data_IF_162163147910
#
_entry.id   IF_162163147910
#
_cell.length_a   1.000
_cell.length_b   1.000
_cell.length_c   1.000
_cell.angle_alpha   90.00
_cell.angle_beta   90.00
_cell.angle_gamma   90.00
#
_symmetry.space_group_name_H-M   'P 1'
#
loop_
_entity.id
_entity.type
_entity.pdbx_description
1 polymer ?
#
# COMPACT_ATOMS: atom_id res chain seq x y z
N UNK A 1 21.19 -12.63 10.73
CA UNK A 1 21.26 -11.61 10.99
C UNK A 1 20.56 -11.68 12.58
N UNK A 2 21.27 -11.24 13.62
CA UNK A 2 21.10 -11.46 14.72
C UNK A 2 20.10 -10.62 15.18
N UNK A 3 18.96 -10.48 15.86
CA UNK A 3 18.17 -9.64 16.34
C UNK A 3 18.42 -9.39 17.81
N UNK A 4 19.01 -7.89 18.16
CA UNK A 4 19.32 -7.21 19.09
C UNK A 4 18.38 -6.20 19.44
N UNK A 5 18.17 -5.56 21.04
CA UNK A 5 17.46 -4.98 21.46
C UNK A 5 18.35 -3.72 21.06
N UNK A 6 19.70 -3.04 20.42
CA UNK A 6 20.34 -2.23 20.14
C UNK A 6 19.52 -2.04 18.78
N UNK A 7 19.46 -2.94 17.69
CA UNK A 7 19.22 -2.86 16.34
C UNK A 7 17.78 -2.33 15.97
N UNK A 8 16.66 -3.15 16.94
CA UNK A 8 15.73 -2.60 16.95
C UNK A 8 14.99 -1.00 18.15
N UNK A 9 15.95 -0.58 19.32
CA UNK A 9 16.03 0.96 19.31
C UNK A 9 16.77 1.71 19.07
N UNK A 10 17.32 1.50 17.84
CA UNK A 10 18.60 2.29 17.06
C UNK A 10 17.64 3.83 16.67
N UNK A 11 16.66 3.68 16.04
CA UNK A 11 15.45 4.41 15.38
C UNK A 11 15.19 5.34 16.95
N UNK A 12 14.76 5.37 17.95
CA UNK A 12 14.01 5.51 19.20
C UNK A 12 13.94 6.75 19.55
N UNK A 13 14.92 7.27 19.96
CA UNK A 13 15.38 8.95 19.87
C UNK A 13 14.33 9.70 18.83
N UNK A 14 14.58 9.63 17.78
CA UNK A 14 14.54 10.03 16.41
C UNK A 14 12.66 9.93 16.13
N UNK A 15 11.93 8.26 16.57
CA UNK A 15 10.71 8.23 16.77
C UNK A 15 10.08 8.98 17.72
N UNK A 16 10.86 8.78 19.22
CA UNK A 16 10.05 9.90 19.82
C UNK A 16 9.85 11.76 19.18
N UNK A 17 10.76 11.96 19.26
CA UNK A 17 10.96 13.65 18.65
C UNK A 17 9.57 13.25 17.58
N UNK A 18 9.68 12.31 16.39
CA UNK A 18 8.95 12.87 15.61
C UNK A 18 7.58 12.29 16.35
N UNK A 19 7.70 11.82 17.19
CA UNK A 19 6.05 11.51 18.17
C UNK A 19 5.44 12.88 18.75
N UNK A 20 6.24 13.47 18.94
CA UNK A 20 5.89 14.99 19.55
C UNK A 20 5.54 15.54 18.57
N UNK A 21 6.45 15.69 17.85
CA UNK A 21 5.88 16.73 16.35
C UNK A 21 4.69 16.45 16.08
N UNK A 22 4.07 14.90 15.70
CA UNK A 22 2.75 14.45 15.50
C UNK A 22 1.64 14.72 16.75
N UNK A 23 2.25 14.79 17.69
CA UNK A 23 1.35 15.11 18.80
C UNK A 23 0.95 16.21 18.63
N UNK A 24 1.72 17.72 18.73
CA UNK A 24 1.43 18.87 18.25
C UNK A 24 0.44 19.50 16.39
N UNK A 25 1.26 18.68 15.62
CA UNK A 25 0.31 18.63 14.76
C UNK A 25 -1.27 18.41 14.83
N UNK A 26 -1.44 16.98 15.85
CA UNK A 26 -2.67 16.48 15.77
C UNK A 26 -3.45 17.85 16.82
N UNK A 27 -3.16 18.44 17.72
CA UNK A 27 -3.50 19.15 18.57
C UNK A 27 -4.04 20.24 17.45
N UNK A 28 -3.15 21.02 16.97
CA UNK A 28 -3.20 22.13 15.90
C UNK A 28 -3.90 22.23 15.37
N UNK A 29 -4.51 20.85 14.21
CA UNK A 29 -5.16 20.56 13.05
C UNK A 29 -6.44 20.37 13.53
N UNK A 30 -6.57 19.80 15.30
CA UNK A 30 -7.79 19.88 15.93
C UNK A 30 -8.49 21.11 16.56
N UNK A 31 -7.68 22.11 17.06
CA UNK A 31 -7.98 23.20 17.24
C UNK A 31 -8.29 23.89 16.05
N UNK A 32 -7.55 24.38 15.02
CA UNK A 32 -8.24 24.43 13.74
C UNK A 32 -9.30 24.59 13.06
N UNK A 33 -9.97 22.90 13.49
CA UNK A 33 -11.35 22.59 13.39
C UNK A 33 -12.38 22.58 13.81
N UNK A 34 -12.23 23.58 15.20
CA UNK A 34 -13.08 24.02 15.99
C UNK A 34 -13.54 22.64 16.65
N UNK A 35 -12.44 21.73 17.09
CA UNK A 35 -12.79 20.43 17.68
C UNK A 35 -11.92 20.54 19.22
N UNK A 36 -12.05 21.74 19.97
CA UNK A 36 -11.17 22.20 20.99
C UNK A 36 -11.33 20.63 22.32
N UNK A 37 -12.11 20.24 22.17
CA UNK A 37 -12.55 18.87 23.72
C UNK A 37 -11.53 17.76 23.01
N UNK A 38 -11.87 17.71 22.21
CA UNK A 38 -11.15 16.52 21.08
C UNK A 38 -9.61 16.33 20.74
N UNK A 39 -9.27 17.90 20.43
CA UNK A 39 -7.85 18.14 20.22
C UNK A 39 -6.79 17.50 20.73
N UNK A 40 -6.43 17.44 21.98
CA UNK A 40 -5.62 16.65 22.72
C UNK A 40 -5.61 15.11 22.43
N UNK A 41 -6.67 14.79 22.57
CA UNK A 41 -6.74 12.82 22.07
C UNK A 41 -6.69 12.98 20.61
N UNK A 42 -6.75 13.78 19.37
CA UNK A 42 -6.30 13.50 18.84
C UNK A 42 -4.53 13.54 18.20
N UNK A 43 -4.28 14.65 18.71
CA UNK A 43 -2.69 14.48 19.36
C UNK A 43 -2.00 13.35 20.02
N UNK A 44 -2.52 12.99 21.00
CA UNK A 44 -2.04 11.61 21.28
C UNK A 44 -2.61 10.90 21.00
N UNK A 45 -3.48 10.42 19.85
CA UNK A 45 -3.63 9.37 18.97
C UNK A 45 -2.63 9.16 17.97
N UNK A 46 -2.67 10.90 17.30
CA UNK A 46 -1.66 10.68 16.16
C UNK A 46 -0.08 10.28 16.58
N UNK A 47 0.15 10.93 17.90
CA UNK A 47 1.72 10.49 18.36
C UNK A 47 1.86 8.93 18.75
N UNK A 48 1.05 8.55 19.69
CA UNK A 48 0.84 6.93 19.91
C UNK A 48 1.06 6.05 18.60
N UNK A 49 0.32 6.36 17.97
CA UNK A 49 0.18 5.26 16.61
C UNK A 49 1.37 5.57 15.71
N UNK A 50 1.77 6.43 15.78
CA UNK A 50 3.27 6.70 14.96
C UNK A 50 4.29 5.98 15.32
N UNK A 51 4.53 5.76 16.73
CA UNK A 51 5.23 5.42 17.54
C UNK A 51 5.10 3.64 17.63
N UNK A 52 4.04 3.77 17.84
CA UNK A 52 3.50 1.84 17.05
C UNK A 52 3.83 1.30 15.80
N UNK A 53 2.87 2.36 15.08
CA UNK A 53 3.19 1.40 13.94
C UNK A 53 4.92 1.65 12.88
N UNK A 54 5.58 2.78 13.69
CA UNK A 54 6.62 2.56 13.49
C UNK A 54 8.04 1.27 13.93
N UNK A 55 7.54 1.07 15.03
CA UNK A 55 7.71 0.04 16.13
C UNK A 55 7.85 -1.07 15.16
N UNK A 56 6.00 -1.23 14.90
CA UNK A 56 5.87 -2.91 14.41
C UNK A 56 6.01 -3.06 13.24
N UNK A 57 6.01 -1.81 12.02
CA UNK A 57 7.30 -2.39 10.97
C UNK A 57 7.98 -2.58 11.14
N UNK A 58 8.84 -2.04 12.03
CA UNK A 58 10.39 -2.47 11.78
C UNK A 58 10.77 -3.78 12.75
N UNK A 59 10.27 -4.17 13.36
CA UNK A 59 10.21 -5.55 14.15
C UNK A 59 9.41 -6.38 13.31
N UNK A 60 8.79 -6.41 12.47
CA UNK A 60 8.20 -7.17 11.34
C UNK A 60 9.13 -7.54 10.54
N UNK A 61 9.81 -6.51 9.76
CA UNK A 61 10.61 -6.83 8.78
C UNK A 61 11.99 -7.15 9.02
N UNK A 62 12.46 -6.77 10.71
CA UNK A 62 13.82 -7.47 11.39
C UNK A 62 13.39 -9.33 11.84
N UNK A 63 12.20 -9.16 12.00
CA UNK A 63 12.22 -10.80 12.07
C UNK A 63 12.30 -11.49 10.30
N UNK A 64 11.68 -10.69 9.37
CA UNK A 64 11.84 -11.23 8.24
C UNK A 64 12.99 -11.55 8.02
N UNK A 65 14.14 -11.00 8.33
CA UNK A 65 15.61 -10.39 7.87
C UNK A 65 16.32 -11.55 8.48
N UNK A 66 15.87 -11.73 10.03
CA UNK A 66 16.45 -12.89 11.07
C UNK A 66 16.34 -13.77 10.53
N UNK A 67 15.48 -14.49 9.87
CA UNK A 67 14.80 -15.76 9.57
C UNK A 67 15.53 -15.86 8.29
N UNK A 68 16.37 -15.09 7.45
CA UNK A 68 17.32 -15.49 6.53
C UNK A 68 18.50 -15.96 6.46
N UNK A 69 19.03 -17.14 5.98
CA UNK A 69 20.29 -17.10 5.78
C UNK A 69 20.97 -15.73 4.81
N UNK A 70 20.60 -15.32 3.82
CA UNK A 70 21.42 -14.61 3.42
C UNK A 70 20.73 -12.72 3.57
N UNK A 71 20.54 -12.35 4.64
CA UNK A 71 19.61 -11.20 4.95
C UNK A 71 19.82 -10.06 3.96
N UNK A 72 21.25 -9.82 3.17
CA UNK A 72 21.30 -8.84 2.17
C UNK A 72 20.48 -9.60 0.85
N UNK A 73 20.11 -10.59 0.65
CA UNK A 73 19.34 -11.09 -0.32
C UNK A 73 17.86 -10.85 -0.53
N UNK A 74 17.72 -11.40 1.03
CA UNK A 74 16.31 -11.30 1.97
C UNK A 74 15.89 -9.68 1.61
N UNK A 75 16.55 -8.69 2.09
CA UNK A 75 16.66 -6.96 1.98
C UNK A 75 15.92 -7.06 0.89
N UNK A 76 16.67 -6.98 -0.03
CA UNK A 76 15.75 -7.00 -2.01
C UNK A 76 14.69 -7.67 -2.15
N UNK A 77 14.45 -8.91 -1.89
CA UNK A 77 12.89 -9.39 -1.44
C UNK A 77 11.84 -8.46 -0.54
N UNK A 78 12.07 -8.30 0.51
CA UNK A 78 11.54 -7.32 1.14
C UNK A 78 10.96 -6.13 0.46
N UNK A 79 12.45 -5.28 -0.01
CA UNK A 79 11.74 -4.19 -0.45
C UNK A 79 11.24 -3.87 -1.54
N UNK A 80 10.98 -5.32 -2.84
CA UNK A 80 9.92 -5.47 -3.53
C UNK A 80 8.40 -5.96 -2.99
N UNK A 81 8.43 -6.72 -1.97
CA UNK A 81 7.23 -7.10 -0.96
C UNK A 81 7.01 -6.22 -0.56
N UNK A 82 7.36 -5.17 0.72
CA UNK A 82 6.93 -4.73 1.53
C UNK A 82 7.02 -3.01 1.24
N UNK A 83 7.70 -2.56 0.46
CA UNK A 83 8.04 -0.97 0.54
C UNK A 83 7.94 -0.82 -0.96
N UNK A 84 7.64 -2.02 -2.03
CA UNK A 84 7.26 -1.58 -3.39
C UNK A 84 8.64 -0.88 -4.00
N UNK A 85 8.85 0.13 -4.10
CA UNK A 85 9.63 1.32 -4.63
C UNK A 85 11.31 1.12 -4.35
N UNK A 86 11.89 1.04 -3.33
CA UNK A 86 13.34 -0.25 -3.22
C UNK A 86 13.38 -0.64 -3.90
N UNK A 87 12.57 -1.94 -4.19
CA UNK A 87 13.11 -3.16 -4.80
C UNK A 87 13.18 -2.52 -6.05
N UNK A 88 11.99 -2.16 -6.68
CA UNK A 88 12.15 -1.31 -7.94
C UNK A 88 12.87 -0.64 -8.27
N UNK A 89 13.56 0.47 -7.63
CA UNK A 89 15.00 1.30 -7.48
C UNK A 89 16.22 0.22 -7.71
N UNK A 90 16.27 -0.78 -7.20
CA UNK A 90 17.23 -1.33 -6.56
C UNK A 90 17.57 -2.30 -8.28
N UNK A 91 16.14 -2.77 -8.67
CA UNK A 91 16.25 -3.76 -9.43
C UNK A 91 17.52 -3.94 -11.09
N UNK A 92 17.61 -2.67 -11.54
CA UNK A 92 18.56 -2.89 -12.40
C UNK A 92 20.02 -2.19 -11.77
N UNK A 93 20.78 -1.57 -10.22
CA UNK A 93 21.40 -1.79 -10.03
C UNK A 93 22.03 -2.94 -9.09
N UNK A 94 21.02 -4.34 -9.03
CA UNK A 94 21.14 -5.00 -8.22
C UNK A 94 21.66 -5.80 -9.59
N UNK A 95 21.35 -6.21 -10.90
CA UNK A 95 21.93 -6.84 -11.82
C UNK A 95 23.39 -6.51 -12.16
N UNK A 96 24.08 -5.49 -11.63
CA UNK A 96 25.26 -4.89 -12.09
C UNK A 96 26.18 -5.14 -10.51
N UNK A 97 25.40 -5.71 -9.08
CA UNK A 97 26.32 -6.18 -7.94
C UNK A 97 26.20 -4.98 -6.94
N UNK A 98 25.24 -4.15 -6.96
CA UNK A 98 24.62 -2.75 -6.33
C UNK A 98 23.88 -2.42 -5.72
N UNK A 99 22.98 -2.53 -4.63
CA UNK A 99 22.51 -2.06 -3.76
C UNK A 99 22.27 -1.03 -3.06
N UNK A 100 21.30 -0.35 -3.39
CA UNK A 100 21.32 1.38 -2.82
C UNK A 100 20.52 1.29 -1.35
N UNK A 101 18.97 1.06 -1.94
CA UNK A 101 18.24 1.13 -1.16
C UNK A 101 17.31 -0.19 -0.08
N UNK A 102 18.25 -1.26 -0.69
CA UNK A 102 17.40 -3.00 -0.26
C UNK A 102 18.18 -3.67 0.34
N UNK A 103 19.65 -2.64 1.54
CA UNK A 103 20.33 -3.07 2.58
C UNK A 103 19.46 -3.53 3.73
N UNK A 104 19.69 -4.25 4.73
CA UNK A 104 18.89 -4.75 5.92
C UNK A 104 18.57 -3.82 6.72
N UNK A 105 19.52 -2.32 6.48
CA UNK A 105 19.91 -1.26 7.69
C UNK A 105 18.79 -0.30 6.86
N UNK A 106 19.01 0.20 6.18
CA UNK A 106 18.31 0.67 5.36
C UNK A 106 16.51 0.32 5.04
N UNK A 107 16.45 -0.88 4.61
CA UNK A 107 15.20 -1.35 4.86
C UNK A 107 14.28 -1.25 6.13
N UNK A 108 15.16 -1.54 6.86
CA UNK A 108 14.88 -1.38 8.07
C UNK A 108 14.24 0.39 8.75
N UNK A 109 15.25 1.15 8.39
CA UNK A 109 14.70 2.16 8.64
C UNK A 109 13.88 2.77 7.65
N UNK A 110 13.17 2.18 6.37
CA UNK A 110 12.49 2.69 5.77
C UNK A 110 11.28 1.74 5.97
N UNK A 111 11.28 0.99 6.59
CA UNK A 111 9.66 0.49 7.08
C UNK A 111 9.49 1.39 8.33
N UNK A 112 10.50 1.51 9.08
CA UNK A 112 10.33 1.93 10.26
C UNK A 112 9.33 3.73 10.48
N UNK A 113 10.38 4.56 8.84
CA UNK A 113 9.61 5.64 8.30
C UNK A 113 7.88 5.20 7.97
N UNK A 114 7.73 4.42 7.11
CA UNK A 114 6.42 4.21 6.46
C UNK A 114 5.12 3.58 7.83
N UNK A 115 5.83 2.55 8.55
CA UNK A 115 5.02 2.25 9.61
C UNK A 115 5.02 3.53 10.18
N UNK A 116 5.42 4.60 10.75
CA UNK A 116 5.61 5.82 11.38
C UNK A 116 4.95 6.66 10.70
N UNK A 117 4.82 7.07 9.52
CA UNK A 117 4.01 7.39 8.93
C UNK A 117 2.53 7.39 8.47
N UNK A 118 1.89 6.11 8.81
CA UNK A 118 0.95 5.70 8.21
C UNK A 118 0.30 5.39 10.00
N UNK A 119 1.14 5.41 11.02
CA UNK A 119 0.57 5.29 12.11
C UNK A 119 -0.36 6.74 12.55
N UNK A 120 0.95 7.92 12.02
CA UNK A 120 0.67 9.33 12.13
C UNK A 120 -0.63 9.64 11.47
N UNK A 121 -0.96 9.75 10.41
CA UNK A 121 -2.08 9.57 9.39
C UNK A 121 -3.14 8.58 10.24
N UNK A 122 -3.18 7.45 10.34
CA UNK A 122 -4.13 7.10 11.04
C UNK A 122 -4.65 7.54 12.37
N UNK A 123 -3.98 7.72 12.79
CA UNK A 123 -4.18 8.72 14.18
C UNK A 123 -4.32 10.16 14.25
N UNK A 124 -3.81 11.04 13.42
CA UNK A 124 -4.29 12.16 12.97
C UNK A 124 -5.33 12.31 12.64
N UNK A 125 -6.46 11.31 11.97
CA UNK A 125 -7.39 11.53 11.38
C UNK A 125 -8.63 10.27 11.71
N UNK A 126 -8.29 9.59 12.97
CA UNK A 126 -8.99 8.70 14.22
C UNK A 126 -9.42 7.66 12.84
N UNK A 127 -9.16 7.06 11.99
CA UNK A 127 -9.95 6.33 11.44
C UNK A 127 -10.16 4.81 11.46
N UNK A 128 -9.18 4.34 12.50
CA UNK A 128 -9.61 3.07 13.32
C UNK A 128 -10.66 2.94 14.51
N UNK A 129 -11.96 2.28 14.30
CA UNK A 129 -12.79 1.60 15.27
C UNK A 129 -12.25 0.02 16.22
N UNK A 130 -13.16 -0.13 16.58
CA UNK A 130 -12.49 -1.37 17.56
C UNK A 130 -11.76 -2.62 16.38
N UNK A 131 -12.41 -2.75 15.17
CA UNK A 131 -11.91 -3.07 14.24
C UNK A 131 -10.09 -2.95 13.95
N UNK A 132 -9.77 -1.56 14.32
CA UNK A 132 -8.28 -1.31 14.36
C UNK A 132 -7.59 -1.98 14.74
N UNK A 133 -8.00 -2.93 16.08
CA UNK A 133 -7.01 -3.98 16.69
C UNK A 133 -6.01 -4.95 15.99
N UNK A 134 -7.12 -5.25 14.90
CA UNK A 134 -6.32 -6.27 14.03
C UNK A 134 -5.94 -5.39 12.62
N UNK A 135 -6.94 -4.44 12.36
CA UNK A 135 -6.34 -4.01 11.07
C UNK A 135 -5.17 -2.71 10.88
N UNK A 136 -5.40 -2.08 12.32
CA UNK A 136 -3.88 -1.24 12.17
C UNK A 136 -2.33 -1.97 12.29
N UNK A 137 -2.32 -3.57 12.93
CA UNK A 137 -0.88 -3.88 12.64
C UNK A 137 -0.78 -4.55 11.54
N UNK A 138 -2.51 -4.98 10.80
CA UNK A 138 -1.85 -5.37 9.39
C UNK A 138 -1.22 -3.92 8.25
N UNK A 139 -2.25 -2.88 8.40
CA UNK A 139 -1.50 -1.76 7.46
C UNK A 139 0.02 -1.42 7.43
N UNK A 140 0.67 -1.38 9.00
CA UNK A 140 1.67 -1.54 8.98
C UNK A 140 2.80 -2.57 9.35
N UNK A 141 2.64 -3.62 8.94
CA UNK A 141 3.37 -4.96 8.40
C UNK A 141 2.94 -5.63 7.54
N UNK A 142 1.80 -6.42 6.80
CA UNK A 142 1.42 -7.34 5.83
C UNK A 142 0.84 -6.66 4.52
N UNK A 143 0.42 -5.40 5.16
CA UNK A 143 -0.12 -4.70 3.87
C UNK A 143 0.45 -3.34 3.89
N UNK A 144 1.74 -3.23 4.50
CA UNK A 144 2.94 -2.55 4.05
C UNK A 144 3.36 -2.07 2.91
N UNK A 145 3.12 -2.73 1.83
CA UNK A 145 3.60 -2.06 0.34
C UNK A 145 2.36 -1.51 -0.32
N UNK A 146 1.10 -1.65 0.06
CA UNK A 146 0.18 -0.63 -0.38
C UNK A 146 -0.13 0.25 0.37
N UNK A 147 0.21 0.73 1.38
CA UNK A 147 0.57 1.45 2.97
C UNK A 147 1.80 2.55 2.57
N UNK A 148 2.77 1.88 2.07
CA UNK A 148 3.92 2.79 1.17
C UNK A 148 3.11 3.49 0.17
N UNK A 149 2.53 3.08 -0.35
CA UNK A 149 1.87 3.59 -1.80
C UNK A 149 0.95 4.82 -1.50
N UNK A 150 0.20 4.03 -0.65
CA UNK A 150 -1.34 4.87 0.53
C UNK A 150 -0.32 6.36 0.80
N UNK A 151 0.86 6.03 1.55
CA UNK A 151 1.80 7.21 2.66
C UNK A 151 1.98 8.66 1.14
N UNK A 152 2.37 7.92 -0.25
CA UNK A 152 2.91 8.33 -1.14
C UNK A 152 1.49 9.36 -1.07
N UNK A 153 0.48 8.84 -1.29
CA UNK A 153 -0.98 9.79 -1.66
C UNK A 153 -1.45 10.62 -0.94
N UNK A 154 -1.13 9.97 0.36
CA UNK A 154 -1.10 11.11 1.48
C UNK A 154 -0.30 12.72 1.04
N UNK A 155 0.78 12.23 0.76
CA UNK A 155 1.74 13.38 0.17
C UNK A 155 1.24 14.06 -1.06
N UNK A 156 1.19 13.42 -1.87
CA UNK A 156 0.18 14.12 -2.87
C UNK A 156 -1.21 14.98 -2.30
N UNK A 157 -1.85 14.21 -1.63
CA UNK A 157 -2.98 15.34 -1.51
C UNK A 157 -3.16 15.72 -0.08
N UNK A 158 -1.87 16.17 0.47
CA UNK A 158 -2.16 16.73 1.51
C UNK A 158 -1.41 18.41 0.44
N UNK A 159 -0.90 18.41 -0.34
CA UNK A 159 -0.88 20.05 -0.73
C UNK A 159 -2.46 20.34 -1.51
N UNK A 160 -3.49 19.59 -1.81
CA UNK A 160 -4.61 20.09 -2.44
C UNK A 160 -5.86 19.76 -2.34
N UNK A 161 -5.38 18.42 -1.80
CA UNK A 161 -6.80 17.11 -1.23
C UNK A 161 -7.72 17.49 -0.60
N UNK A 162 -8.96 16.86 -0.92
CA UNK A 162 -10.05 17.24 0.56
C UNK A 162 -10.05 16.04 0.93
N UNK A 163 -9.38 15.92 2.07
CA UNK A 163 -9.79 15.00 3.38
C UNK A 163 -10.92 14.71 4.17
N UNK A 164 -11.69 13.81 4.14
CA UNK A 164 -12.86 13.95 4.57
C UNK A 164 -12.98 13.53 6.21
N UNK A 165 -13.77 14.41 6.74
CA UNK A 165 -13.93 13.93 7.91
C UNK A 165 -14.30 12.11 8.85
N UNK A 166 -13.61 11.63 8.39
CA UNK A 166 -14.29 10.41 8.97
C UNK A 166 -13.79 10.28 10.71
N UNK A 167 -14.50 9.17 10.97
CA UNK A 167 -14.26 8.26 12.42
C UNK A 167 -14.64 6.71 12.35
N UNK A 168 -13.60 6.15 12.12
CA UNK A 168 -13.84 5.06 12.26
C UNK A 168 -14.16 3.94 11.54
N UNK A 169 -13.70 4.25 10.20
CA UNK A 169 -14.18 3.61 8.84
C UNK A 169 -13.06 2.29 8.23
N UNK A 170 -12.16 2.39 9.21
CA UNK A 170 -10.80 1.66 8.81
C UNK A 170 -9.78 2.07 7.34
N UNK A 171 -10.17 3.29 6.74
CA UNK A 171 -9.70 3.75 5.56
C UNK A 171 -10.14 5.06 5.62
N UNK A 172 -9.21 6.30 4.91
CA UNK A 172 -8.88 7.43 4.62
C UNK A 172 -9.25 7.70 3.25
N UNK A 173 -10.61 8.75 3.21
CA UNK A 173 -10.92 9.36 2.32
C UNK A 173 -10.49 10.54 2.29
N UNK A 174 -10.14 11.00 0.34
CA UNK A 174 -10.14 12.11 0.27
C UNK A 174 -11.33 12.45 -0.66
N UNK A 175 -12.66 13.33 -0.23
CA UNK A 175 -13.38 13.51 -1.46
C UNK A 175 -13.34 14.17 -3.03
N UNK A 176 -11.70 14.45 -3.17
CA UNK A 176 -10.67 15.27 -3.99
C UNK A 176 -9.71 14.97 -3.77
N UNK A 177 -9.22 15.16 -4.94
CA UNK A 177 -7.49 14.64 -4.52
C UNK A 177 -6.74 13.96 -6.30
N UNK A 178 -5.54 13.55 -5.70
CA UNK A 178 -4.68 12.44 -7.19
C UNK A 178 -5.89 11.90 -7.42
N UNK A 179 -5.46 11.66 -9.10
CA UNK A 179 -6.71 10.70 -10.26
C UNK A 179 -5.71 10.60 -10.95
N UNK A 180 -5.94 9.73 -11.68
CA UNK A 180 -5.42 9.36 -12.74
C UNK A 180 -6.15 9.58 -14.32
N UNK A 181 -7.08 9.59 -13.60
CA UNK A 181 -8.34 10.35 -14.65
C UNK A 181 -9.70 10.82 -13.87
N UNK A 182 -10.20 11.72 -14.88
CA UNK A 182 -10.83 12.74 -14.47
C UNK A 182 -12.48 12.09 -13.24
N UNK A 183 -12.80 10.69 -13.16
CA UNK A 183 -14.04 10.39 -13.14
C UNK A 183 -13.40 9.18 -11.91
N UNK A 184 -12.57 9.21 -11.60
CA UNK A 184 -11.36 7.76 -11.32
C UNK A 184 -11.16 7.95 -9.38
N UNK A 185 -11.78 7.12 -9.20
CA UNK A 185 -11.24 6.99 -7.59
C UNK A 185 -9.99 6.09 -7.67
N UNK A 186 -8.81 6.09 -6.51
CA UNK A 186 -7.71 5.34 -6.78
C UNK A 186 -7.11 5.48 -5.19
N UNK A 187 -7.13 3.91 -5.20
CA UNK A 187 -6.82 3.33 -3.55
C UNK A 187 -5.54 2.83 -3.78
N UNK A 188 -4.84 3.42 -2.27
CA UNK A 188 -3.65 2.70 -2.12
C UNK A 188 -3.27 2.29 -0.71
N UNK A 189 -2.96 0.93 -0.44
CA UNK A 189 -3.16 0.88 0.95
C UNK A 189 -4.83 0.84 1.83
N UNK A 190 -4.55 1.41 2.83
CA UNK A 190 -5.94 2.16 3.25
C UNK A 190 -6.58 3.57 2.98
N UNK A 191 -5.37 4.31 1.85
CA UNK A 191 -6.23 5.14 1.41
C UNK A 191 -6.63 5.89 0.25
N UNK A 192 -8.03 6.32 0.06
CA UNK A 192 -8.74 6.10 -0.78
C UNK A 192 -8.26 7.82 -1.67
N UNK A 193 -8.35 8.10 -2.54
CA UNK A 193 -8.98 9.67 -3.32
C UNK A 193 -9.52 9.60 -4.40
N UNK A 194 -10.04 10.55 -4.82
CA UNK A 194 -11.31 11.33 -5.63
C UNK A 194 -12.66 10.24 -5.29
N UNK A 195 -12.97 9.81 -3.85
CA UNK A 195 -13.99 8.72 -3.43
C UNK A 195 -15.26 9.43 -2.81
N UNK A 196 -16.36 9.33 -3.78
CA UNK A 196 -17.35 9.51 -3.46
C UNK A 196 -18.21 8.52 -2.37
N UNK A 197 -19.02 8.72 -1.48
CA UNK A 197 -19.93 8.21 -0.93
C UNK A 197 -20.04 6.85 -1.99
N UNK A 198 -20.67 6.86 -3.09
CA UNK A 198 -21.25 5.74 -3.99
C UNK A 198 -19.84 4.69 -4.29
N UNK A 199 -19.34 5.36 -4.16
CA UNK A 199 -18.02 4.44 -4.77
C UNK A 199 -17.13 3.95 -3.58
N UNK A 200 -17.16 4.46 -2.17
CA UNK A 200 -16.58 3.59 -0.77
C UNK A 200 -16.36 2.34 -0.89
N UNK A 201 -17.95 1.50 -0.58
CA UNK A 201 -17.55 0.17 -1.01
C UNK A 201 -16.94 -0.31 -1.87
N UNK A 202 -17.13 -0.12 -3.13
CA UNK A 202 -15.96 -0.21 -4.20
C UNK A 202 -14.34 -0.56 -3.89
N UNK A 203 -14.11 1.07 -3.35
CA UNK A 203 -12.66 1.12 -3.06
C UNK A 203 -12.19 0.69 -1.63
N UNK A 204 -13.46 0.13 -0.80
CA UNK A 204 -12.90 -0.44 0.72
C UNK A 204 -12.74 -2.35 0.02
N UNK A 205 -13.16 -2.34 -0.84
CA UNK A 205 -13.01 -4.01 -1.16
C UNK A 205 -10.91 -4.11 -1.65
N UNK A 206 -10.91 -2.63 -2.17
CA UNK A 206 -9.49 -2.86 -2.37
C UNK A 206 -8.25 -2.63 -1.10
N UNK A 207 -8.91 -1.65 -0.16
CA UNK A 207 -8.08 -1.79 1.22
C UNK A 207 -8.14 -3.17 1.60
N UNK A 208 -9.64 -4.39 2.11
CA UNK A 208 -9.46 -5.22 2.43
C UNK A 208 -8.75 -6.08 1.34
N UNK A 209 -8.87 -6.31 0.22
CA UNK A 209 -7.84 -6.94 -0.84
C UNK A 209 -6.34 -6.70 -0.25
N UNK A 210 -5.80 -5.40 0.16
CA UNK A 210 -4.33 -4.80 0.84
C UNK A 210 -4.34 -5.66 2.22
N UNK A 211 -5.05 -5.54 3.04
CA UNK A 211 -5.14 -6.19 4.05
C UNK A 211 -4.78 -7.87 4.25
N UNK A 212 -5.64 -8.44 3.48
CA UNK A 212 -6.37 -9.99 3.41
C UNK A 212 -5.11 -10.75 2.60
N UNK A 213 -4.24 -9.85 1.58
CA UNK A 213 -2.87 -10.73 0.76
C UNK A 213 -2.01 -10.12 0.79
N UNK A 214 -1.74 -8.74 1.67
CA UNK A 214 -1.02 -8.08 1.74
C UNK A 214 0.13 -7.98 0.30
N UNK A 215 1.35 -8.20 0.65
CA UNK A 215 2.35 -7.97 -0.85
C UNK A 215 1.92 -8.46 -2.12
N UNK A 216 1.01 -9.97 -1.74
CA UNK A 216 0.38 -10.75 -2.95
C UNK A 216 -0.49 -9.34 -3.63
N UNK A 217 -1.14 -9.02 -3.13
CA UNK A 217 -2.30 -8.02 -3.89
C UNK A 217 -1.51 -7.15 -4.61
N UNK A 218 -0.71 -5.73 -4.23
CA UNK A 218 0.30 -5.18 -4.79
C UNK A 218 0.97 -5.64 -6.25
N UNK A 219 1.57 -6.80 -5.78
CA UNK A 219 2.46 -7.39 -6.68
C UNK A 219 1.73 -7.85 -7.87
N UNK A 220 0.52 -8.94 -7.69
CA UNK A 220 0.21 -9.58 -8.71
C UNK A 220 -1.02 -8.29 -9.41
N UNK A 221 -1.13 -6.89 -8.81
CA UNK A 221 -1.89 -6.25 -9.42
C UNK A 221 -1.16 -5.59 -10.45
N UNK A 222 0.01 -5.75 -10.39
CA UNK A 222 1.15 -4.47 -11.49
C UNK A 222 1.78 -5.46 -11.81
N UNK A 223 1.92 -6.71 -11.70
CA UNK A 223 2.47 -8.03 -13.13
C UNK A 223 1.36 -7.88 -13.69
N UNK A 224 0.02 -8.34 -13.26
CA UNK A 224 -0.87 -8.24 -14.46
C UNK A 224 -0.98 -6.83 -15.06
N UNK A 225 -1.14 -5.46 -14.68
CA UNK A 225 -1.15 -4.61 -15.95
C UNK A 225 0.63 -4.70 -16.85
N UNK A 226 1.84 -4.86 -15.85
CA UNK A 226 2.71 -5.32 -17.20
C UNK A 226 2.73 -7.02 -18.44
N UNK A 227 1.97 -7.57 -17.69
CA UNK A 227 1.47 -9.17 -18.57
C UNK A 227 0.82 -8.93 -20.07
N UNK A 228 -0.47 -7.95 -19.45
CA UNK A 228 -1.22 -7.40 -20.43
C UNK A 228 -1.31 -6.32 -21.24
N UNK A 229 0.10 -5.55 -20.78
CA UNK A 229 0.16 -4.08 -21.59
C UNK A 229 0.27 -4.11 -23.51
N UNK A 230 1.07 -5.42 -23.53
CA UNK A 230 1.02 -5.54 -24.95
C UNK A 230 -0.23 -6.37 -25.65
N UNK A 231 -1.18 -6.96 -24.84
CA UNK A 231 -1.83 -7.31 -25.45
C UNK A 231 -2.95 -6.63 -25.57
N UNK A 232 -2.92 -6.06 -24.47
CA UNK A 232 -4.03 -4.59 -25.04
C UNK A 232 -3.85 -3.56 -25.55
N UNK A 233 -2.52 -2.94 -26.09
CA UNK A 233 -2.35 -2.33 -27.34
C UNK A 233 -2.93 -3.24 -28.12
N UNK A 234 -2.38 -4.42 -28.50
CA UNK A 234 -2.81 -4.92 -29.69
C UNK A 234 -4.53 -5.23 -29.83
N UNK A 235 -5.16 -5.75 -29.03
CA UNK A 235 -6.54 -5.37 -28.80
C UNK A 235 -7.09 -4.38 -29.09
N UNK A 236 -6.45 -3.02 -28.31
CA UNK A 236 -7.28 -1.28 -29.04
C UNK A 236 -6.49 -1.19 -29.94
N UNK A 237 -5.49 -1.75 -30.79
CA UNK A 237 -5.08 -1.15 -32.71
C UNK A 237 -6.36 -1.63 -33.28
N UNK A 238 -6.66 -3.10 -32.86
CA UNK A 238 -7.41 -3.91 -33.77
C UNK A 238 -8.88 -3.50 -33.20
N UNK A 239 -9.02 -2.79 -32.46
CA UNK A 239 -10.53 -2.60 -31.72
C UNK A 239 -11.57 -1.79 -33.22
N UNK A 240 -13.01 -1.63 -33.52
CA UNK A 240 -13.72 -1.52 -33.72
C UNK A 240 -14.42 -0.16 -33.35
N UNK A 241 -14.51 -0.09 -31.80
CA UNK A 241 -15.62 -0.06 -30.97
C UNK A 241 -14.28 0.80 -30.03
N UNK A 242 -12.84 1.29 -29.96
CA UNK A 242 -12.64 1.83 -29.16
C UNK A 242 -11.10 1.86 -29.59
N UNK A 243 -10.56 2.78 -28.95
CA UNK A 243 -8.71 3.16 -29.70
C UNK A 243 -7.76 2.38 -28.89
N UNK A 244 -6.75 2.64 -28.98
CA UNK A 244 -5.39 1.45 -27.99
C UNK A 244 -5.55 1.89 -26.87
N UNK A 245 -6.24 3.35 -26.36
CA UNK A 245 -6.17 3.33 -24.74
C UNK A 245 -7.13 2.48 -24.44
N UNK A 246 -7.98 2.72 -25.15
CA UNK A 246 -9.21 1.47 -24.51
C UNK A 246 -8.70 0.23 -24.46
N UNK A 247 -8.07 -0.19 -24.90
CA UNK A 247 -7.52 -1.69 -24.89
C UNK A 247 -6.52 -1.42 -23.67
N UNK A 248 -5.70 -1.16 -23.70
CA UNK A 248 -4.81 -0.95 -22.48
C UNK A 248 -5.84 -1.29 -21.30
N UNK A 249 -6.40 0.00 -21.23
CA UNK A 249 -7.11 0.21 -19.78
C UNK A 249 -7.93 -1.10 -19.50
N UNK A 250 -9.09 -1.21 -20.99
CA UNK A 250 -9.66 -2.81 -20.56
C UNK A 250 -8.89 -4.05 -19.95
N UNK A 251 -7.31 -4.15 -20.12
CA UNK A 251 -6.92 -5.48 -19.97
C UNK A 251 -6.05 -5.55 -18.86
N UNK A 252 -5.63 -4.51 -18.92
CA UNK A 252 -4.33 -3.77 -17.39
C UNK A 252 -5.34 -3.41 -16.65
N UNK A 253 -6.65 -2.78 -16.45
CA UNK A 253 -7.29 -2.40 -15.15
C UNK A 253 -8.57 -3.03 -15.39
N UNK A 254 -9.56 -2.91 -15.94
CA UNK A 254 -11.05 -3.04 -16.18
C UNK A 254 -11.05 -4.81 -16.04
N UNK A 255 -10.06 -5.45 -17.06
CA UNK A 255 -10.38 -7.23 -16.94
C UNK A 255 -9.37 -7.46 -15.18
N UNK A 256 -9.02 -6.58 -14.59
CA UNK A 256 -8.13 -7.24 -13.41
C UNK A 256 -8.97 -7.69 -12.48
N UNK A 257 -8.68 -9.21 -12.16
CA UNK A 257 -9.46 -9.79 -11.03
C UNK A 257 -9.57 -8.85 -9.81
N UNK A 258 -8.74 -8.16 -9.06
CA UNK A 258 -8.86 -7.36 -8.17
C UNK A 258 -9.82 -6.15 -8.25
N UNK A 259 -9.79 -6.06 -9.81
CA UNK A 259 -10.73 -4.63 -9.98
C UNK A 259 -12.42 -5.38 -10.19
N UNK A 260 -12.18 -6.77 -10.78
CA UNK A 260 -13.90 -6.77 -11.12
C UNK A 260 -14.08 -7.26 -9.35
N UNK A 261 -13.80 -7.60 -8.44
CA UNK A 261 -14.16 -7.79 -7.34
C UNK A 261 -14.50 -6.73 -6.74
N UNK A 262 -13.86 -5.86 -7.00
CA UNK A 262 -14.46 -4.06 -6.31
C UNK A 262 -16.02 -3.88 -7.13
N UNK A 263 -15.82 -4.16 -8.30
CA UNK A 263 -17.38 -3.93 -9.46
C UNK A 263 -17.86 -4.81 -8.57
N UNK A 264 -17.95 -5.90 -8.19
CA UNK A 264 -19.12 -6.81 -7.78
C UNK A 264 -19.85 -6.76 -6.18
N UNK A 265 -19.18 -5.79 -5.85
CA UNK A 265 -19.13 -5.22 -4.72
C UNK A 265 -20.54 -3.35 -5.08
N UNK A 266 -19.63 -2.95 -5.28
CA UNK A 266 -19.94 -1.41 -6.35
C UNK A 266 -19.19 -0.48 -7.37
N UNK A 267 -19.82 0.45 -7.67
CA UNK A 267 -19.26 1.11 -8.56
C UNK A 267 -19.77 0.72 -10.29
N UNK A 268 -19.49 0.72 -11.01
CA UNK A 268 -19.88 0.34 -12.46
C UNK A 268 -18.77 0.68 -13.83
N UNK A 269 -18.48 -0.56 -14.54
CA UNK A 269 -17.53 0.38 -15.44
C UNK A 269 -17.59 -0.54 -16.88
N UNK A 270 -17.95 0.01 -17.99
CA UNK A 270 -18.54 -0.77 -19.09
C UNK A 270 -17.15 -0.58 -20.38
N UNK A 271 -16.51 -1.21 -20.32
CA UNK A 271 -15.07 -1.28 -20.98
C UNK A 271 -15.86 -0.97 -22.56
N UNK A 272 -14.87 -0.36 -23.26
CA UNK A 272 -15.17 -0.60 -24.63
C UNK A 272 -14.55 -2.01 -25.29
N UNK A 273 -13.32 -2.19 -25.20
CA UNK A 273 -12.44 -3.34 -25.16
C UNK A 273 -11.92 -4.27 -23.65
N UNK A 274 -13.06 -5.41 -23.76
CA UNK A 274 -12.07 -6.14 -22.30
C UNK A 274 -12.00 -7.57 -22.64
N UNK A 275 -11.02 -8.51 -21.65
CA UNK A 275 -10.85 -9.69 -22.05
C UNK A 275 -12.10 -9.85 -21.45
N UNK A 276 -12.55 -11.57 -21.94
CA UNK A 276 -13.66 -11.79 -21.55
C UNK A 276 -13.37 -12.59 -20.33
N UNK A 277 -14.48 -12.41 -19.49
CA UNK A 277 -14.29 -13.40 -18.06
C UNK A 277 -13.44 -14.36 -18.18
N UNK A 278 -13.99 -15.06 -18.47
CA UNK A 278 -13.40 -16.56 -18.53
C UNK A 278 -12.01 -16.46 -18.79
N UNK A 279 -11.13 -15.58 -19.33
CA UNK A 279 -10.22 -15.32 -19.77
C UNK A 279 -9.32 -14.95 -18.92
N UNK A 280 -10.17 -13.65 -17.82
CA UNK A 280 -9.89 -12.89 -17.12
C UNK A 280 -9.57 -13.98 -15.45
N UNK A 281 -10.45 -15.21 -15.71
CA UNK A 281 -10.45 -16.21 -14.42
C UNK A 281 -8.98 -16.97 -14.75
N UNK A 282 -8.79 -17.30 -15.78
CA UNK A 282 -7.93 -18.50 -16.22
C UNK A 282 -6.20 -17.80 -16.22
N UNK A 283 -6.35 -16.57 -16.58
CA UNK A 283 -5.34 -15.51 -16.00
C UNK A 283 -4.54 -15.56 -14.74
N UNK A 284 -6.10 -15.12 -13.96
CA UNK A 284 -5.55 -14.97 -12.82
C UNK A 284 -5.31 -15.95 -11.87
N UNK A 285 -5.99 -17.35 -11.91
CA UNK A 285 -5.14 -18.50 -11.30
C UNK A 285 -4.11 -18.77 -12.15
N UNK A 286 -3.83 -18.80 -12.99
CA UNK A 286 -2.45 -18.61 -13.73
C UNK A 286 -1.63 -18.03 -12.67
N UNK A 287 -1.30 -16.66 -12.69
CA UNK A 287 -1.05 -15.99 -12.15
C UNK A 287 -0.85 -16.32 -10.36
N UNK A 288 -1.78 -16.54 -9.95
CA UNK A 288 -1.92 -17.07 -8.22
C UNK A 288 -0.79 -18.31 -8.18
N UNK A 289 -0.87 -18.80 -9.46
CA UNK A 289 -0.49 -20.54 -9.30
C UNK A 289 1.20 -20.38 -9.54
N UNK A 290 1.53 -19.12 -10.70
CA UNK A 290 2.81 -18.62 -10.63
C UNK A 290 3.92 -17.91 -9.17
N UNK A 291 2.61 -17.05 -8.55
CA UNK A 291 2.95 -16.87 -7.53
C UNK A 291 3.63 -17.57 -6.33
N UNK A 292 2.47 -18.78 -5.90
CA UNK A 292 2.77 -19.89 -4.79
C UNK A 292 4.06 -20.26 -5.73
N UNK A 293 4.19 -20.84 -6.67
CA UNK A 293 4.90 -21.98 -7.68
C UNK A 293 6.37 -20.79 -6.93
N UNK A 294 6.67 -19.44 -7.48
CA UNK A 294 7.80 -18.61 -7.04
C UNK A 294 7.43 -18.60 -6.00
N UNK A 295 6.58 -18.65 -4.45
CA UNK A 295 7.02 -18.39 -3.10
C UNK A 295 7.85 -19.80 -2.91
N UNK A 296 7.37 -20.80 -2.87
CA UNK A 296 8.01 -22.10 -2.79
C UNK A 296 9.17 -22.47 -3.51
N UNK A 297 9.67 -21.68 -4.54
CA UNK A 297 11.28 -21.76 -5.25
C UNK A 297 12.22 -20.64 -4.72
N UNK A 298 11.64 -19.48 -4.45
CA UNK A 298 12.35 -18.47 -4.63
C UNK A 298 12.71 -18.29 -3.09
N UNK A 299 11.34 -18.22 -2.33
CA UNK A 299 11.92 -18.50 -0.84
C UNK A 299 12.58 -18.90 -0.05
N UNK A 300 12.66 -19.76 -0.48
CA UNK A 300 13.81 -21.53 0.04
C UNK A 300 15.30 -20.72 -0.67
N UNK A 301 14.90 -20.14 -1.65
CA UNK A 301 16.43 -20.05 -1.99
C UNK A 301 17.25 -18.40 -1.42
N UNK A 302 16.43 -17.56 -0.95
CA UNK A 302 16.62 -16.23 -0.38
C UNK A 302 16.58 -17.14 1.38
N UNK A 303 16.26 -18.09 1.47
CA UNK A 303 16.04 -18.22 2.97
C UNK A 303 17.20 -19.58 3.37
N UNK A 304 17.67 -20.19 2.55
CA UNK A 304 18.72 -21.44 2.78
C UNK A 304 19.90 -20.80 2.16
#
# INVERSE_FOLDING_TARGET
MTLTWSLLMQPLTAALIAAAMAFVVGVALGLARGQSGWALLRGLEAGALLLAGAFLARLFIAYLLSRASHPEQAAFVIGWAFLLWPGVIDTIPALLGHRWLTTPETVLALSTVVGGGVGFMNGLWGIHGLAGILTFPLNVTWGLAGNTNGLLLHLVNFAWGDHSDETRREAHRYASGFRIKGTYAFTQGCVMSNTSTSLFGHEFVHVVQNLVAGPFFVLSYVAWMVLLFVPGLIAGGFSKKGSMADGIEGYTYDSNPWEAMGYAVGGSHSPKVALGTVWTVVLGLALVAAFVWLGLRVIPWGWR
#
